data_IF_359872740132
#
_entry.id   IF_359872740132
#
_cell.length_a   1.000
_cell.length_b   1.000
_cell.length_c   1.000
_cell.angle_alpha   90.00
_cell.angle_beta   90.00
_cell.angle_gamma   90.00
#
_symmetry.space_group_name_H-M   'P 1'
#
loop_
_entity.id
_entity.type
_entity.pdbx_description
1 polymer ?
#
# COMPACT_ATOMS: atom_id res chain seq x y z
N UNK A 1 3.05 9.20 12.97
CA UNK A 1 2.80 8.14 14.28
C UNK A 1 3.93 7.10 13.69
N UNK A 2 5.27 7.60 13.97
CA UNK A 2 6.38 6.51 13.93
C UNK A 2 6.98 6.00 15.03
N UNK A 3 6.00 4.45 15.72
CA UNK A 3 6.54 3.67 16.62
C UNK A 3 7.54 3.02 16.10
N UNK A 4 8.41 2.88 17.18
CA UNK A 4 9.99 2.59 16.95
C UNK A 4 10.33 1.13 17.35
N UNK A 5 9.31 0.53 17.85
CA UNK A 5 9.28 -0.93 18.46
C UNK A 5 8.25 -2.09 17.24
N UNK A 6 7.46 -1.09 15.68
CA UNK A 6 7.06 -1.63 15.44
C UNK A 6 7.97 -2.79 13.79
N UNK A 7 7.80 -3.65 13.61
CA UNK A 7 8.86 -3.84 12.46
C UNK A 7 8.38 -3.71 10.85
N UNK A 8 7.59 -2.67 11.20
CA UNK A 8 7.41 -2.34 10.01
C UNK A 8 6.95 -0.36 10.10
N UNK A 9 6.91 0.25 9.18
CA UNK A 9 6.44 1.38 8.56
C UNK A 9 4.92 1.93 8.02
N UNK A 10 3.78 2.81 8.34
CA UNK A 10 2.47 2.81 7.31
C UNK A 10 2.95 4.15 7.00
N UNK A 11 2.20 4.43 5.38
CA UNK A 11 2.14 5.66 4.79
C UNK A 11 0.74 5.81 4.62
N UNK A 12 0.01 6.58 4.58
CA UNK A 12 -1.50 6.98 3.58
C UNK A 12 -1.34 7.68 2.91
N UNK A 13 -2.13 7.23 1.61
CA UNK A 13 -2.07 7.96 0.36
C UNK A 13 -3.27 8.68 0.43
N UNK A 14 -3.32 10.16 0.23
CA UNK A 14 -5.10 10.64 -0.31
C UNK A 14 -4.90 10.97 -1.53
N UNK A 15 -4.53 10.45 -2.34
CA UNK A 15 -4.67 10.87 -3.99
C UNK A 15 -6.26 11.07 -4.27
N UNK A 16 -7.32 10.84 -3.70
CA UNK A 16 -8.58 11.22 -4.00
C UNK A 16 -9.30 12.67 -3.67
N UNK A 17 -8.20 12.88 -3.07
CA UNK A 17 -8.76 14.58 -2.73
C UNK A 17 -8.76 15.48 -3.85
N UNK A 18 -10.02 16.14 -4.15
CA UNK A 18 -10.30 17.04 -4.51
C UNK A 18 -9.16 18.31 -4.75
N UNK A 19 -8.20 18.74 -6.03
CA UNK A 19 -7.30 19.45 -6.36
C UNK A 19 -7.61 20.75 -7.04
N UNK A 20 -7.25 21.84 -6.77
CA UNK A 20 -6.83 22.72 -8.16
C UNK A 20 -6.71 22.60 -9.31
N UNK A 21 -6.85 23.30 -9.99
CA UNK A 21 -6.29 22.99 -11.64
C UNK A 21 -4.55 23.02 -11.47
N UNK A 22 -4.28 23.95 -10.87
CA UNK A 22 -2.43 23.65 -10.74
C UNK A 22 -2.27 22.62 -9.90
N UNK A 23 -2.62 22.58 -8.47
CA UNK A 23 -2.23 20.95 -7.85
C UNK A 23 -2.14 19.81 -8.87
N UNK A 24 -3.40 19.57 -9.67
CA UNK A 24 -3.76 18.52 -10.24
C UNK A 24 -2.11 18.62 -11.93
N UNK A 25 -1.87 19.52 -12.06
CA UNK A 25 -0.97 20.19 -13.23
C UNK A 25 0.49 19.43 -12.29
N UNK A 26 0.65 19.55 -11.26
CA UNK A 26 1.86 19.42 -10.14
C UNK A 26 2.19 17.84 -10.03
N UNK A 27 0.77 17.49 -9.38
CA UNK A 27 0.53 16.14 -8.81
C UNK A 27 1.05 15.08 -10.39
N UNK A 28 0.47 15.30 -11.66
CA UNK A 28 1.08 15.01 -12.52
C UNK A 28 1.90 14.54 -12.93
N UNK A 29 2.97 15.64 -12.96
CA UNK A 29 4.40 15.53 -13.18
C UNK A 29 5.09 15.73 -12.57
N UNK A 30 5.20 14.75 -10.89
CA UNK A 30 5.64 14.55 -9.90
C UNK A 30 5.25 13.05 -9.73
N UNK A 31 4.09 12.28 -10.96
CA UNK A 31 3.94 10.99 -10.57
C UNK A 31 3.23 10.99 -10.17
N UNK A 32 1.78 11.71 -9.29
CA UNK A 32 0.82 10.98 -8.52
C UNK A 32 -0.04 10.71 -9.54
N UNK A 33 -0.02 9.40 -9.62
CA UNK A 33 -0.75 8.32 -10.93
C UNK A 33 -2.28 8.15 -10.11
N UNK A 34 -3.17 8.55 -10.80
CA UNK A 34 -4.57 8.00 -10.13
C UNK A 34 -4.12 6.48 -10.05
N UNK A 35 -4.86 6.17 -9.26
CA UNK A 35 -5.58 5.07 -8.44
C UNK A 35 -4.42 4.07 -7.78
N UNK A 36 -3.75 4.52 -7.40
CA UNK A 36 -2.37 4.14 -6.31
C UNK A 36 -3.37 3.68 -4.98
N UNK A 37 -2.75 2.65 -4.74
CA UNK A 37 -3.86 2.34 -3.29
C UNK A 37 -3.44 3.38 -1.98
N UNK A 38 -4.30 3.30 -1.32
CA UNK A 38 -4.88 4.55 -0.02
C UNK A 38 -3.76 3.90 0.91
N UNK A 39 -2.85 2.90 1.22
CA UNK A 39 -2.35 2.69 2.55
C UNK A 39 -1.11 1.74 1.82
N UNK A 40 0.16 2.18 2.15
CA UNK A 40 1.24 1.40 2.05
C UNK A 40 1.72 1.02 3.40
N UNK A 41 2.50 -0.38 3.49
CA UNK A 41 2.93 -0.61 4.56
C UNK A 41 4.05 -1.18 4.02
N UNK A 42 5.40 -0.54 4.53
CA UNK A 42 6.43 -0.69 4.56
C UNK A 42 7.21 -2.07 5.72
N UNK A 43 7.46 -3.02 5.25
CA UNK A 43 8.09 -4.14 5.87
C UNK A 43 9.20 -4.86 5.92
N UNK A 44 9.55 -5.81 6.49
CA UNK A 44 11.10 -6.05 6.93
C UNK A 44 11.61 -6.05 5.03
N UNK A 45 13.08 -6.49 5.19
CA UNK A 45 13.49 -7.42 3.53
C UNK A 45 13.15 -5.91 2.58
N UNK A 46 12.88 -5.02 2.65
CA UNK A 46 12.44 -3.90 1.77
C UNK A 46 10.80 -4.54 1.30
N UNK A 47 10.35 -5.33 1.59
CA UNK A 47 8.98 -6.02 0.97
C UNK A 47 8.38 -4.66 1.23
N UNK A 48 7.18 -4.25 0.48
CA UNK A 48 5.91 -3.37 0.30
C UNK A 48 4.47 -4.12 0.42
N UNK A 49 3.66 -3.80 0.92
CA UNK A 49 2.30 -4.06 1.11
C UNK A 49 1.40 -3.10 0.29
N UNK A 50 0.22 -3.15 0.68
CA UNK A 50 -0.10 -2.41 -0.13
C UNK A 50 -1.95 -2.80 -0.05
N UNK A 51 -2.86 -1.61 0.84
CA UNK A 51 -4.18 -1.53 0.82
C UNK A 51 -5.19 -0.76 0.09
N UNK A 52 -5.86 -0.68 -0.80
CA UNK A 52 -6.87 -0.05 -1.47
C UNK A 52 -8.43 -0.37 -0.67
N UNK A 53 -9.08 0.70 -0.05
CA UNK A 53 -9.84 0.51 0.72
C UNK A 53 -11.12 1.15 0.17
N UNK A 54 -12.76 0.20 0.20
CA UNK A 54 -13.73 0.32 -0.49
C UNK A 54 -15.10 0.21 0.24
N UNK A 55 -16.11 0.97 0.48
CA UNK A 55 -16.87 0.45 1.05
C UNK A 55 -17.60 -0.78 0.44
N UNK A 56 -18.78 -1.33 1.22
CA UNK A 56 -18.61 -2.92 0.74
C UNK A 56 -19.37 -3.55 -0.30
N UNK A 57 -19.97 -2.16 -1.08
CA UNK A 57 -20.34 -2.12 -2.18
C UNK A 57 -19.62 -1.61 -3.59
N UNK A 58 -18.82 -0.78 -2.36
CA UNK A 58 -17.20 0.19 -3.67
C UNK A 58 -16.74 -1.03 -4.59
N UNK A 59 -16.48 -0.36 -6.01
CA UNK A 59 -15.79 -0.92 -7.21
C UNK A 59 -14.72 -0.20 -6.99
N UNK A 60 -13.45 -1.43 -7.84
CA UNK A 60 -12.15 -0.16 -8.03
C UNK A 60 -12.37 0.56 -9.29
N UNK A 61 -12.34 1.69 -9.69
CA UNK A 61 -12.21 2.15 -10.83
C UNK A 61 -11.51 1.65 -11.73
N UNK A 62 -11.67 1.88 -13.32
CA UNK A 62 -10.55 1.44 -14.54
C UNK A 62 -9.24 1.35 -14.30
N UNK A 63 -8.90 2.80 -13.34
CA UNK A 63 -7.79 3.03 -13.45
C UNK A 63 -7.06 2.26 -12.43
N UNK A 64 -7.45 2.14 -11.08
CA UNK A 64 -7.01 1.51 -9.79
C UNK A 64 -6.98 -0.40 -10.39
N UNK A 65 -7.77 -0.90 -11.08
CA UNK A 65 -7.49 -2.41 -11.70
C UNK A 65 -6.39 -2.32 -12.37
N UNK A 66 -5.91 -1.63 -13.30
CA UNK A 66 -4.60 -1.37 -14.15
C UNK A 66 -3.90 -0.98 -13.20
N UNK A 67 -3.79 -0.34 -12.55
CA UNK A 67 -2.55 0.03 -11.55
C UNK A 67 -2.31 -1.33 -10.71
N UNK A 68 -3.65 -1.85 -10.04
CA UNK A 68 -3.27 -2.73 -9.36
C UNK A 68 -2.60 -4.32 -9.69
N UNK A 69 -2.97 -4.24 -11.38
CA UNK A 69 -2.46 -5.70 -12.13
C UNK A 69 -0.67 -5.14 -11.75
N UNK A 70 -0.85 -4.04 -12.39
CA UNK A 70 1.04 -4.07 -12.21
C UNK A 70 2.01 -3.64 -11.42
N UNK A 71 1.33 -2.91 -10.04
CA UNK A 71 2.13 -3.53 -8.94
C UNK A 71 2.30 -4.86 -8.65
N UNK A 72 1.15 -5.40 -8.73
CA UNK A 72 1.23 -6.58 -8.39
C UNK A 72 2.31 -7.70 -9.71
N UNK A 73 2.65 -7.45 -10.64
CA UNK A 73 3.29 -8.03 -12.02
C UNK A 73 4.96 -7.61 -11.42
N UNK A 74 4.95 -6.48 -10.75
CA UNK A 74 6.47 -6.10 -9.55
C UNK A 74 6.90 -6.48 -9.02
N UNK A 75 6.15 -7.86 -8.29
CA UNK A 75 5.92 -8.23 -7.01
C UNK A 75 5.65 -7.73 -5.77
N UNK A 76 4.66 -6.92 -5.61
CA UNK A 76 4.15 -5.89 -4.91
C UNK A 76 2.96 -6.58 -3.73
N UNK A 77 3.05 -6.54 -2.72
CA UNK A 77 1.29 -7.38 -2.12
C UNK A 77 0.32 -6.00 -2.57
N UNK A 78 -1.03 -6.30 -2.93
CA UNK A 78 -1.86 -5.27 -3.07
C UNK A 78 -3.13 -5.87 -2.35
N UNK A 79 -3.75 -5.52 -1.59
CA UNK A 79 -5.14 -6.17 -1.34
C UNK A 79 -6.43 -5.17 -0.95
N UNK A 80 -7.35 -5.67 -1.14
CA UNK A 80 -8.59 -4.46 -1.44
C UNK A 80 -9.27 -5.10 -0.22
N UNK A 81 -9.65 -4.12 0.91
CA UNK A 81 -10.61 -4.11 1.81
C UNK A 81 -11.60 -3.38 1.55
N UNK A 82 -12.90 -4.70 1.53
CA UNK A 82 -14.28 -4.04 1.44
C UNK A 82 -14.51 -3.62 2.96
N UNK A 83 -15.11 -2.76 3.38
CA UNK A 83 -15.68 -2.66 4.51
C UNK A 83 -17.18 -1.53 4.51
N UNK A 84 -17.93 -2.41 5.54
CA UNK A 84 -19.28 -1.49 6.08
C UNK A 84 -18.91 -0.40 6.62
N UNK A 85 -18.44 -0.70 7.73
CA UNK A 85 -18.14 -0.14 8.80
C UNK A 85 -16.24 0.25 9.31
N UNK A 86 -16.05 1.20 10.23
CA UNK A 86 -14.55 1.39 10.07
C UNK A 86 -13.56 0.23 11.20
N UNK A 87 -14.37 -0.17 12.32
CA UNK A 87 -13.97 -1.26 12.64
C UNK A 87 -13.88 -2.46 12.14
N UNK A 88 -14.58 -2.90 10.90
CA UNK A 88 -14.54 -3.74 9.87
C UNK A 88 -13.57 -3.58 9.42
N UNK A 89 -12.74 -2.59 8.68
CA UNK A 89 -11.90 -2.45 7.78
C UNK A 89 -10.82 -2.27 8.66
N UNK A 90 -10.62 -1.69 10.29
CA UNK A 90 -9.47 -2.27 10.66
C UNK A 90 -9.44 -3.62 11.06
N UNK A 91 -10.43 -4.40 11.57
CA UNK A 91 -10.04 -5.55 11.79
C UNK A 91 -9.36 -6.52 10.58
N UNK A 92 -9.65 -6.23 9.63
CA UNK A 92 -9.43 -6.97 7.91
C UNK A 92 -8.01 -6.11 7.63
N UNK A 93 -7.56 -5.34 8.32
CA UNK A 93 -6.42 -4.59 7.58
C UNK A 93 -5.34 -4.93 8.81
N UNK A 94 -5.83 -5.30 9.93
CA UNK A 94 -4.60 -5.97 11.04
C UNK A 94 -4.41 -7.33 10.67
N UNK A 95 -5.57 -8.05 10.18
CA UNK A 95 -5.49 -9.27 9.87
C UNK A 95 -4.31 -10.10 8.54
N UNK A 96 -4.65 -8.52 7.85
CA UNK A 96 -3.71 -8.91 6.40
C UNK A 96 -2.18 -8.64 6.91
N UNK A 97 -1.97 -7.49 7.72
CA UNK A 97 -0.33 -7.26 7.83
C UNK A 97 0.30 -7.59 9.12
N UNK A 98 -0.77 -8.99 9.63
CA UNK A 98 -0.34 -9.69 10.62
C UNK A 98 0.06 -10.49 9.91
N UNK A 99 -0.55 -11.18 8.78
CA UNK A 99 -0.22 -12.50 7.74
C UNK A 99 1.26 -12.17 7.01
N UNK A 100 1.58 -10.46 6.11
CA UNK A 100 2.18 -10.21 5.68
C UNK A 100 3.41 -10.19 6.59
N UNK A 101 3.58 -10.40 8.00
CA UNK A 101 4.88 -10.10 9.03
C UNK A 101 4.80 -11.52 8.71
N UNK A 102 3.83 -12.66 9.18
CA UNK A 102 3.71 -13.90 9.62
C UNK A 102 4.66 -14.56 8.23
N UNK A 103 4.30 -14.63 7.38
CA UNK A 103 5.09 -14.77 5.95
C UNK A 103 6.82 -14.43 5.99
N UNK A 104 7.00 -13.62 6.60
CA UNK A 104 7.91 -12.86 6.62
C UNK A 104 9.00 -13.51 8.22
N UNK A 105 9.26 -14.68 8.18
CA UNK A 105 10.00 -15.90 8.80
C UNK A 105 11.83 -15.68 8.87
N UNK A 106 11.96 -14.51 8.22
CA UNK A 106 13.51 -13.60 8.62
C UNK A 106 14.53 -14.52 7.94
N UNK A 107 13.75 -15.51 6.80
CA UNK A 107 15.09 -15.96 5.51
C UNK A 107 16.38 -14.82 5.64
N UNK A 108 17.32 -14.89 6.34
CA UNK A 108 18.67 -14.25 6.06
C UNK A 108 18.93 -13.32 4.15
N UNK A 109 18.52 -12.23 4.56
CA UNK A 109 18.95 -11.04 3.22
C UNK A 109 20.46 -11.38 3.12
N UNK A 110 21.24 -12.13 2.30
CA UNK A 110 22.27 -12.35 2.11
C UNK A 110 22.65 -10.91 1.43
N UNK A 111 23.33 -10.17 2.18
CA UNK A 111 23.86 -8.86 1.86
C UNK A 111 24.59 -8.88 0.90
N UNK A 112 24.64 -8.79 -0.07
CA UNK A 112 26.22 -8.48 -1.36
C UNK A 112 26.39 -7.44 -1.05
N UNK A 113 26.94 -7.66 -0.22
CA UNK A 113 28.24 -6.76 0.11
C UNK A 113 29.17 -6.87 -1.42
N UNK A 114 28.88 -6.23 -2.40
CA UNK A 114 30.01 -6.26 -3.46
C UNK A 114 31.14 -5.31 -2.79
N UNK A 115 32.20 -5.43 -1.84
CA UNK A 115 33.46 -5.08 -1.75
C UNK A 115 34.11 -4.72 -3.11
N UNK A 116 34.12 -3.71 -3.89
CA UNK A 116 34.51 -3.14 -5.25
C UNK A 116 35.03 -1.50 -4.74
#
# INVERSE_FOLDING_TARGET
MIDRGAPFLIAGDMSGVRMSKATAGIAKVTGMEPGDPDLRVYLPNGRLGLIEYKAAAGRLSPAQKIRHVVLRSLGHQVEVVKAATEEDARSQTVAIVLGWLAANDNAPVVAQRKAS
#
